data_IF_551185465181
#
_entry.id   IF_551185465181
#
_cell.length_a   1.000
_cell.length_b   1.000
_cell.length_c   1.000
_cell.angle_alpha   90.00
_cell.angle_beta   90.00
_cell.angle_gamma   90.00
#
_symmetry.space_group_name_H-M   'P 1'
#
loop_
_entity.id
_entity.type
_entity.pdbx_description
1 polymer ?
#
# COMPACT_ATOMS: atom_id res chain seq x y z
N UNK A 1 -71.91 21.25 -32.95
CA UNK A 1 -72.34 21.91 -34.30
C UNK A 1 -71.09 21.87 -35.49
N UNK A 2 -71.21 20.35 -35.64
CA UNK A 2 -71.46 20.45 -37.17
C UNK A 2 -70.79 21.00 -38.18
N UNK A 3 -69.67 20.70 -39.42
CA UNK A 3 -70.41 19.35 -40.48
C UNK A 3 -69.14 19.69 -41.04
N UNK A 4 -68.48 18.75 -41.75
CA UNK A 4 -68.61 17.81 -42.83
C UNK A 4 -68.18 18.40 -43.64
N UNK A 5 -67.43 17.09 -44.22
CA UNK A 5 -67.44 17.00 -46.25
C UNK A 5 -66.64 17.36 -47.20
N UNK A 6 -65.72 16.77 -48.11
CA UNK A 6 -65.82 15.58 -48.32
C UNK A 6 -64.64 15.47 -49.09
N UNK A 7 -64.15 14.63 -49.74
CA UNK A 7 -64.31 13.59 -51.17
C UNK A 7 -63.94 14.03 -52.67
N UNK A 8 -62.57 13.26 -53.26
CA UNK A 8 -62.72 12.23 -54.54
C UNK A 8 -61.63 12.49 -55.31
N UNK A 9 -60.73 11.91 -55.22
CA UNK A 9 -60.76 10.75 -56.12
C UNK A 9 -59.64 10.52 -57.35
N UNK A 10 -58.92 9.46 -57.04
CA UNK A 10 -57.85 8.95 -57.89
C UNK A 10 -58.38 9.22 -59.66
N UNK A 11 -57.50 8.85 -60.72
CA UNK A 11 -56.59 7.75 -60.96
C UNK A 11 -54.88 8.12 -61.97
N UNK A 12 -54.65 6.82 -61.74
CA UNK A 12 -54.01 5.89 -62.07
C UNK A 12 -52.55 6.50 -63.63
N UNK A 13 -51.83 5.73 -63.72
CA UNK A 13 -50.98 4.87 -64.87
C UNK A 13 -49.99 5.72 -65.18
N UNK A 14 -48.67 5.63 -65.02
CA UNK A 14 -48.05 4.47 -66.21
C UNK A 14 -46.27 5.16 -66.55
N UNK A 15 -45.56 4.02 -65.79
CA UNK A 15 -44.54 3.31 -66.63
C UNK A 15 -43.32 3.71 -67.13
N UNK A 16 -42.57 3.26 -66.74
CA UNK A 16 -40.94 3.10 -67.60
C UNK A 16 -40.01 3.86 -67.75
N UNK A 17 -39.07 3.37 -66.91
CA UNK A 17 -37.75 2.77 -68.13
C UNK A 17 -36.67 3.72 -68.10
N UNK A 18 -35.53 3.34 -67.35
CA UNK A 18 -34.08 3.20 -67.80
C UNK A 18 -33.45 4.08 -67.76
N UNK A 19 -32.12 4.36 -67.05
CA UNK A 19 -30.76 4.41 -67.22
C UNK A 19 -30.16 5.88 -66.83
N UNK A 20 -29.10 5.67 -66.15
CA UNK A 20 -27.52 5.93 -66.20
C UNK A 20 -27.23 7.61 -65.75
N UNK A 21 -26.47 6.73 -64.61
CA UNK A 21 -25.09 7.98 -64.17
C UNK A 21 -25.04 9.23 -64.50
N UNK A 22 -24.52 10.03 -63.59
CA UNK A 22 -23.82 10.70 -63.19
C UNK A 22 -23.48 11.56 -62.09
N UNK A 23 -21.87 11.17 -61.40
CA UNK A 23 -21.19 12.24 -59.92
C UNK A 23 -21.69 13.56 -60.28
N UNK A 24 -21.87 13.69 -58.59
CA UNK A 24 -21.88 15.13 -58.37
C UNK A 24 -21.51 15.25 -56.67
N UNK A 25 -20.16 15.39 -56.30
CA UNK A 25 -20.16 15.57 -55.00
C UNK A 25 -21.06 16.67 -54.99
N UNK A 26 -21.53 16.66 -53.21
CA UNK A 26 -21.81 17.35 -52.35
C UNK A 26 -21.65 17.32 -51.02
N UNK A 27 -20.96 18.52 -50.61
CA UNK A 27 -20.35 18.62 -49.52
C UNK A 27 -21.65 18.88 -48.41
N UNK A 28 -21.84 17.98 -47.71
CA UNK A 28 -22.91 18.47 -46.34
C UNK A 28 -22.14 18.28 -45.15
N UNK A 29 -21.68 19.10 -44.65
CA UNK A 29 -21.18 19.10 -43.49
C UNK A 29 -21.76 18.88 -42.20
N UNK A 30 -21.97 17.44 -41.98
CA UNK A 30 -22.37 17.12 -40.41
C UNK A 30 -21.45 17.08 -39.45
N UNK A 31 -21.60 18.12 -38.85
CA UNK A 31 -21.12 18.01 -37.31
C UNK A 31 -20.66 16.57 -36.68
N UNK A 32 -19.37 16.27 -36.99
CA UNK A 32 -18.98 14.91 -36.26
C UNK A 32 -19.35 15.05 -34.85
N UNK A 33 -19.64 14.47 -33.55
CA UNK A 33 -19.62 14.43 -32.58
C UNK A 33 -18.39 13.48 -32.43
N UNK A 34 -17.54 15.15 -31.18
CA UNK A 34 -16.69 14.88 -30.93
C UNK A 34 -15.79 13.42 -31.01
N UNK A 35 -14.53 13.39 -30.98
CA UNK A 35 -13.82 11.70 -31.51
C UNK A 35 -13.63 11.58 -29.76
N UNK A 36 -13.90 10.57 -29.26
CA UNK A 36 -13.35 10.24 -27.99
C UNK A 36 -11.73 10.10 -28.05
N UNK A 37 -11.69 10.53 -26.62
CA UNK A 37 -10.04 10.38 -26.33
C UNK A 37 -9.71 9.09 -26.40
N UNK A 38 -8.69 9.06 -27.32
CA UNK A 38 -7.83 7.60 -27.70
C UNK A 38 -7.60 6.48 -26.67
N UNK A 39 -8.75 5.38 -27.24
CA UNK A 39 -7.96 4.15 -26.12
C UNK A 39 -6.32 3.89 -26.36
N UNK A 40 -5.30 3.93 -25.10
CA UNK A 40 -4.62 3.60 -25.31
C UNK A 40 -4.29 1.92 -25.81
N UNK A 41 -2.95 2.26 -26.63
CA UNK A 41 -2.77 1.28 -27.48
C UNK A 41 -2.84 -0.54 -26.75
N UNK A 42 -3.09 -0.24 -25.26
CA UNK A 42 -2.43 -1.74 -24.28
C UNK A 42 -3.82 -2.12 -23.59
N UNK A 43 -5.35 -1.27 -23.92
CA UNK A 43 -6.23 -1.87 -23.27
C UNK A 43 -6.48 -1.55 -22.19
N UNK A 44 -5.61 -1.27 -21.34
CA UNK A 44 -6.03 -0.97 -19.95
C UNK A 44 -6.74 0.33 -19.62
N UNK A 45 -6.60 0.79 -20.03
CA UNK A 45 -7.49 2.05 -19.45
C UNK A 45 -8.28 2.57 -20.70
N UNK A 46 -9.37 3.03 -20.17
CA UNK A 46 -9.85 3.64 -18.84
C UNK A 46 -10.00 2.56 -17.83
N UNK A 47 -9.17 2.88 -16.37
CA UNK A 47 -9.63 2.13 -15.27
C UNK A 47 -10.33 3.08 -13.99
N UNK A 48 -11.52 2.15 -13.27
CA UNK A 48 -12.29 2.31 -12.53
C UNK A 48 -11.91 1.87 -11.34
N UNK A 49 -11.30 2.46 -10.07
CA UNK A 49 -11.34 2.20 -8.81
C UNK A 49 -11.97 2.60 -7.76
N UNK A 50 -12.89 1.43 -7.06
CA UNK A 50 -13.66 2.09 -5.67
C UNK A 50 -12.81 2.30 -4.27
N UNK A 51 -12.93 2.99 -3.64
CA UNK A 51 -11.89 3.16 -2.09
C UNK A 51 -13.57 3.67 -1.40
N UNK A 52 -13.28 3.27 0.10
CA UNK A 52 -14.09 3.82 1.07
C UNK A 52 -14.63 5.20 0.69
N UNK A 53 -13.65 5.89 0.17
CA UNK A 53 -14.41 7.81 0.45
C UNK A 53 -14.49 8.37 -1.51
N UNK A 54 -14.62 7.33 -2.43
CA UNK A 54 -15.14 7.42 -3.35
C UNK A 54 -14.21 6.96 -4.56
N UNK A 55 -14.63 6.90 -5.64
CA UNK A 55 -13.88 6.35 -6.84
C UNK A 55 -13.05 7.31 -7.51
N UNK A 56 -12.19 6.64 -8.67
CA UNK A 56 -11.19 7.21 -8.91
C UNK A 56 -11.40 6.62 -10.31
N UNK A 57 -11.39 7.60 -11.33
CA UNK A 57 -11.62 7.21 -12.57
C UNK A 57 -10.07 7.27 -13.57
N UNK A 58 -9.18 6.68 -13.56
CA UNK A 58 -8.02 6.95 -14.74
C UNK A 58 -8.17 6.57 -16.27
N UNK A 59 -8.55 7.64 -16.82
CA UNK A 59 -8.48 8.11 -17.97
C UNK A 59 -7.40 7.01 -19.29
N UNK A 60 -6.34 7.18 -18.76
CA UNK A 60 -4.63 6.94 -19.52
C UNK A 60 -3.73 6.77 -18.30
N UNK A 61 -2.28 5.90 -18.99
CA UNK A 61 -1.50 5.80 -18.27
C UNK A 61 -1.02 6.38 -17.83
N UNK A 62 -0.76 7.16 -15.95
CA UNK A 62 -0.37 8.12 -15.09
C UNK A 62 1.21 8.49 -15.68
N UNK A 63 1.42 9.33 -15.44
CA UNK A 63 3.08 10.21 -15.57
C UNK A 63 3.54 11.06 -14.20
N UNK A 64 2.68 11.53 -13.60
CA UNK A 64 2.86 12.47 -12.42
C UNK A 64 2.09 11.57 -11.69
N UNK A 65 2.69 11.01 -11.03
CA UNK A 65 2.49 10.37 -9.74
C UNK A 65 2.72 11.17 -8.41
N UNK A 66 1.60 11.11 -7.76
CA UNK A 66 1.80 11.60 -5.97
C UNK A 66 1.57 10.87 -5.15
N UNK A 67 1.89 10.50 -4.37
CA UNK A 67 2.02 9.10 -3.43
C UNK A 67 2.02 9.29 -1.49
N UNK A 68 1.00 9.07 -1.02
CA UNK A 68 0.48 9.43 0.47
C UNK A 68 0.30 7.79 0.97
N UNK A 69 0.82 7.92 2.05
CA UNK A 69 0.84 6.61 3.10
C UNK A 69 1.98 5.72 2.96
N UNK A 70 1.60 4.75 3.03
CA UNK A 70 3.21 3.45 3.36
C UNK A 70 2.87 2.52 1.91
N UNK A 71 4.02 2.30 1.53
CA UNK A 71 4.37 1.40 0.62
C UNK A 71 4.06 1.86 -0.92
N UNK A 72 3.06 3.27 -1.28
CA UNK A 72 2.66 3.60 -2.61
C UNK A 72 3.94 3.56 -3.54
N UNK A 73 5.20 4.55 -2.82
CA UNK A 73 5.86 5.02 -3.73
C UNK A 73 6.97 3.71 -4.11
N UNK A 74 7.25 2.17 -3.04
CA UNK A 74 7.85 1.26 -3.00
C UNK A 74 6.97 0.61 -4.50
N UNK A 75 6.07 0.43 -4.41
CA UNK A 75 5.32 0.11 -5.20
C UNK A 75 5.65 0.32 -6.69
N UNK A 76 5.00 1.64 -6.82
CA UNK A 76 5.16 2.85 -8.00
C UNK A 76 6.43 2.28 -8.48
N UNK A 77 7.79 2.60 -7.71
CA UNK A 77 9.17 2.46 -8.25
C UNK A 77 9.09 0.62 -8.71
N UNK A 78 8.89 -0.27 -8.26
CA UNK A 78 9.34 -1.23 -8.19
C UNK A 78 8.51 -1.87 -9.89
N UNK A 79 7.38 -1.12 -10.12
CA UNK A 79 6.32 -1.12 -11.43
C UNK A 79 7.20 -0.35 -12.33
N UNK A 80 7.94 0.16 -12.36
CA UNK A 80 8.65 1.05 -12.86
C UNK A 80 8.57 2.94 -13.72
N UNK A 81 7.55 3.42 -12.52
CA UNK A 81 7.10 4.30 -12.35
C UNK A 81 8.20 5.30 -11.24
N UNK A 82 8.64 6.07 -11.27
CA UNK A 82 9.20 7.04 -10.26
C UNK A 82 7.77 7.90 -10.09
N UNK A 83 7.45 8.18 -8.78
CA UNK A 83 6.72 9.34 -8.13
C UNK A 83 7.23 10.74 -8.76
N UNK A 84 6.40 11.88 -8.83
CA UNK A 84 6.95 13.26 -8.93
C UNK A 84 7.35 14.14 -7.73
N UNK A 85 6.10 13.63 -6.55
CA UNK A 85 6.32 14.11 -5.61
C UNK A 85 5.78 12.78 -4.86
N UNK A 86 6.54 12.92 -3.11
CA UNK A 86 6.13 11.34 -1.94
C UNK A 86 6.21 11.94 -1.00
N UNK A 87 5.25 11.38 0.14
CA UNK A 87 5.16 11.91 1.72
C UNK A 87 6.56 11.96 2.28
N UNK A 88 7.24 12.93 3.03
CA UNK A 88 8.49 12.97 3.83
C UNK A 88 7.87 11.92 5.01
N UNK A 89 9.36 11.11 4.59
CA UNK A 89 9.40 10.35 6.12
C UNK A 89 10.46 10.99 7.05
N UNK A 90 9.99 11.80 8.06
CA UNK A 90 10.68 12.19 9.37
C UNK A 90 11.06 10.94 10.20
N UNK A 91 10.50 9.89 10.41
CA UNK A 91 11.06 8.77 11.27
C UNK A 91 11.45 7.43 10.55
N UNK A 92 12.70 7.56 10.57
CA UNK A 92 13.14 6.48 9.78
C UNK A 92 13.31 6.76 8.67
N UNK A 93 13.37 7.72 8.24
CA UNK A 93 13.89 7.98 6.69
C UNK A 93 15.67 8.93 6.60
N UNK A 94 15.79 8.90 5.78
CA UNK A 94 17.31 9.45 5.23
C UNK A 94 17.84 11.02 5.77
N UNK A 95 18.50 11.52 5.37
CA UNK A 95 19.04 13.27 5.47
C UNK A 95 17.65 14.20 4.82
N UNK A 96 17.20 13.54 3.79
CA UNK A 96 16.58 14.03 2.83
C UNK A 96 14.62 13.76 3.13
N UNK A 97 14.51 12.88 4.24
CA UNK A 97 13.29 12.84 4.70
C UNK A 97 12.72 11.84 3.59
N UNK A 98 13.52 10.59 2.79
CA UNK A 98 12.96 10.00 1.99
C UNK A 98 13.19 8.65 2.70
N UNK A 99 12.79 7.26 2.40
CA UNK A 99 12.55 6.06 2.56
C UNK A 99 14.36 5.44 1.84
N UNK A 100 15.27 5.22 2.81
CA UNK A 100 16.67 4.50 2.15
C UNK A 100 16.44 3.77 0.90
N UNK A 101 15.91 2.52 0.90
CA UNK A 101 15.45 1.31 -0.07
C UNK A 101 14.61 2.37 -1.27
N UNK A 102 13.65 3.48 -1.35
CA UNK A 102 13.21 3.80 -2.51
C UNK A 102 14.04 4.35 -3.10
N UNK A 103 14.66 5.41 -2.51
CA UNK A 103 15.82 6.01 -3.10
C UNK A 103 16.96 5.63 -3.56
N UNK A 104 17.57 4.60 -3.22
CA UNK A 104 18.59 3.67 -3.65
C UNK A 104 18.43 2.65 -5.10
N UNK A 105 16.83 2.33 -5.11
CA UNK A 105 16.15 2.10 -6.38
C UNK A 105 16.03 3.05 -7.52
N UNK A 106 15.12 4.07 -7.38
CA UNK A 106 15.44 5.31 -7.64
C UNK A 106 16.34 5.77 -8.32
N UNK A 107 17.70 6.19 -7.73
CA UNK A 107 19.06 6.37 -8.23
C UNK A 107 20.02 5.19 -8.74
N UNK A 108 19.64 4.03 -8.26
CA UNK A 108 19.98 2.87 -9.27
C UNK A 108 19.18 2.79 -11.03
N UNK A 109 17.79 3.57 -10.93
CA UNK A 109 17.37 3.55 -12.11
C UNK A 109 18.06 4.49 -12.98
N UNK A 110 18.48 5.62 -12.32
CA UNK A 110 18.96 7.14 -13.28
C UNK A 110 18.20 7.92 -13.34
N UNK A 111 16.75 7.81 -12.48
CA UNK A 111 15.38 9.02 -12.55
C UNK A 111 15.89 10.00 -11.29
N UNK A 112 15.50 11.07 -11.82
CA UNK A 112 15.01 12.05 -10.78
C UNK A 112 14.50 11.66 -9.37
N UNK A 113 15.12 12.35 -8.18
CA UNK A 113 14.39 11.76 -6.94
C UNK A 113 13.26 12.47 -6.80
N UNK A 114 11.90 12.40 -6.23
CA UNK A 114 10.66 12.85 -5.92
C UNK A 114 10.94 14.19 -5.16
N UNK A 115 9.72 15.00 -5.09
CA UNK A 115 9.86 16.27 -4.42
C UNK A 115 9.51 15.73 -2.98
N UNK A 116 9.81 15.87 -1.91
CA UNK A 116 8.75 15.49 -0.63
C UNK A 116 7.90 16.63 0.10
N UNK A 117 7.19 16.15 0.61
CA UNK A 117 5.80 17.13 1.12
C UNK A 117 5.46 16.74 2.57
N UNK A 118 5.07 17.52 3.29
CA UNK A 118 4.67 17.20 4.50
C UNK A 118 3.06 16.76 4.45
N UNK A 119 2.62 15.90 5.37
CA UNK A 119 2.06 15.17 5.59
C UNK A 119 1.07 15.11 7.51
N UNK A 120 1.70 15.30 7.80
CA UNK A 120 1.72 15.90 9.51
C UNK A 120 2.09 17.52 10.22
N UNK A 121 1.05 17.72 10.95
CA UNK A 121 0.06 17.45 10.85
C UNK A 121 -1.49 17.53 10.23
N UNK A 122 -1.10 17.89 8.68
CA UNK A 122 -1.89 18.15 7.67
C UNK A 122 -0.93 17.91 6.28
N UNK A 123 -1.97 17.30 5.88
CA UNK A 123 -1.00 17.48 4.03
C UNK A 123 -0.77 18.91 3.62
N UNK A 124 0.76 18.98 3.11
CA UNK A 124 1.36 20.18 2.40
C UNK A 124 0.02 20.28 0.84
N UNK A 125 -1.34 20.82 0.95
CA UNK A 125 -2.03 20.26 -0.50
C UNK A 125 -1.54 21.61 -1.46
N UNK A 126 -0.81 22.59 -1.35
CA UNK A 126 0.07 23.21 -2.22
C UNK A 126 1.04 22.81 -2.63
N UNK A 127 1.70 22.21 -2.18
CA UNK A 127 3.01 21.23 -2.45
C UNK A 127 2.53 20.13 -3.29
N UNK A 128 1.59 19.76 -3.17
CA UNK A 128 0.56 18.37 -4.23
C UNK A 128 0.42 19.23 -5.08
N UNK A 129 -0.58 20.17 -5.30
CA UNK A 129 -1.09 20.80 -6.42
C UNK A 129 0.64 21.51 -7.34
N UNK A 130 1.30 21.98 -6.49
CA UNK A 130 2.60 22.28 -7.59
C UNK A 130 3.15 21.03 -8.18
N UNK A 131 3.04 19.85 -7.44
CA UNK A 131 3.82 18.65 -8.36
C UNK A 131 2.84 18.05 -9.75
N UNK A 132 1.42 18.90 -10.11
CA UNK A 132 0.90 18.66 -11.01
C UNK A 132 0.55 17.18 -11.24
N UNK A 133 -0.24 16.20 -10.52
CA UNK A 133 -0.44 15.27 -10.05
C UNK A 133 -1.48 14.94 -11.51
N UNK A 134 -1.24 13.53 -12.44
CA UNK A 134 -2.35 13.06 -13.25
C UNK A 134 -2.57 12.08 -12.40
N UNK A 135 -2.16 11.40 -10.77
CA UNK A 135 -3.01 10.69 -10.25
C UNK A 135 -2.36 10.72 -8.89
N UNK A 136 -3.31 10.51 -8.01
CA UNK A 136 -2.64 10.48 -6.57
C UNK A 136 -2.95 8.90 -5.89
N UNK A 137 -2.08 8.11 -5.26
CA UNK A 137 -1.87 6.89 -4.69
C UNK A 137 -1.87 7.00 -3.18
N UNK A 138 -3.27 6.66 -2.53
CA UNK A 138 -3.48 6.64 -1.16
C UNK A 138 -3.97 5.36 -0.48
N UNK A 139 -4.04 4.12 -1.14
CA UNK A 139 -4.54 3.11 -0.65
C UNK A 139 -4.12 2.57 1.22
N UNK A 140 -2.95 2.96 1.20
CA UNK A 140 -2.75 2.93 2.77
C UNK A 140 -2.37 4.13 3.49
N UNK A 141 -3.19 4.83 3.85
CA UNK A 141 -3.21 5.61 4.08
C UNK A 141 -4.77 6.13 5.00
N UNK A 142 -4.27 7.53 6.04
CA UNK A 142 -4.94 7.70 7.03
C UNK A 142 -5.66 8.84 6.47
N UNK A 143 -5.62 8.98 5.10
CA UNK A 143 -6.59 10.93 4.51
C UNK A 143 -8.12 10.14 4.73
N UNK A 144 -8.50 11.56 5.18
CA UNK A 144 -10.08 11.73 5.64
C UNK A 144 -11.35 12.23 4.11
N UNK A 145 -12.06 11.96 4.36
CA UNK A 145 -13.38 12.22 3.48
C UNK A 145 -12.79 14.13 2.89
N UNK A 146 -12.67 14.76 4.02
CA UNK A 146 -12.57 15.98 3.20
C UNK A 146 -10.98 15.98 2.73
N UNK A 147 -10.14 15.51 3.10
CA UNK A 147 -8.71 15.51 2.66
C UNK A 147 -8.62 14.85 1.26
N UNK A 148 -9.80 13.77 0.49
CA UNK A 148 -9.87 13.37 -0.19
C UNK A 148 -11.07 13.88 -1.47
N UNK A 149 -12.10 14.57 -0.76
CA UNK A 149 -12.48 15.20 -1.90
C UNK A 149 -11.64 16.65 -2.58
N UNK A 150 -10.51 17.18 -1.81
CA UNK A 150 -9.76 18.45 -2.30
C UNK A 150 -8.64 17.81 -3.40
N UNK A 151 -7.93 16.56 -3.05
CA UNK A 151 -6.79 15.62 -3.32
C UNK A 151 -7.54 15.41 -4.91
N UNK A 152 -9.10 14.85 -5.23
CA UNK A 152 -9.50 14.32 -6.56
C UNK A 152 -9.89 15.47 -6.98
N UNK A 153 -9.87 16.86 -6.59
CA UNK A 153 -10.07 17.84 -7.54
C UNK A 153 -8.58 18.66 -7.97
N UNK A 154 -7.28 17.77 -7.93
CA UNK A 154 -6.78 18.01 -8.32
C UNK A 154 -5.97 16.83 -9.12
N UNK A 155 -6.51 15.45 -9.25
CA UNK A 155 -6.31 14.23 -9.74
C UNK A 155 -7.16 13.12 -9.16
N UNK A 156 -8.05 12.02 -9.99
CA UNK A 156 -8.08 10.78 -9.75
C UNK A 156 -7.02 10.29 -8.52
N UNK A 157 -7.38 9.83 -7.18
CA UNK A 157 -6.81 9.36 -6.08
C UNK A 157 -7.71 8.66 -5.79
N UNK A 158 -6.41 7.71 -5.62
CA UNK A 158 -6.99 6.08 -4.91
C UNK A 158 -6.91 6.18 -3.63
N UNK A 159 -7.54 6.07 -2.61
CA UNK A 159 -7.89 5.71 -1.46
C UNK A 159 -7.56 4.26 -1.03
N UNK A 160 -7.91 3.64 0.49
CA UNK A 160 -8.09 2.58 0.82
C UNK A 160 -9.45 2.33 0.04
N UNK A 161 -9.52 0.32 0.74
CA UNK A 161 -10.77 0.10 0.07
C UNK A 161 -11.33 0.12 1.21
N UNK A 162 -11.24 -0.51 2.20
CA UNK A 162 -12.34 -0.35 3.84
C UNK A 162 -11.86 0.56 4.91
N UNK A 163 -11.37 0.19 5.77
CA UNK A 163 -11.13 1.21 6.98
C UNK A 163 -9.54 2.08 6.58
N UNK A 164 -8.95 2.88 7.18
CA UNK A 164 -7.94 3.78 7.03
C UNK A 164 -6.70 2.61 7.55
N UNK A 165 -5.43 2.83 7.04
CA UNK A 165 -4.52 2.09 7.69
C UNK A 165 -4.37 0.38 8.14
N UNK A 166 -5.38 0.18 6.69
CA UNK A 166 -6.03 -1.50 7.24
C UNK A 166 -6.16 -2.43 5.47
N UNK A 167 -5.45 -1.53 4.67
CA UNK A 167 -5.11 -2.45 3.60
C UNK A 167 -4.12 -3.62 3.53
N UNK A 168 -4.20 -5.06 3.07
CA UNK A 168 -3.69 -5.18 3.05
C UNK A 168 -2.37 -5.23 2.68
N UNK A 169 -1.18 -5.76 2.63
CA UNK A 169 0.34 -5.78 1.79
C UNK A 169 0.04 -5.50 0.31
N UNK A 170 -0.66 -7.05 -0.04
CA UNK A 170 -0.84 -7.63 -0.98
C UNK A 170 -1.67 -6.70 -1.78
N UNK A 171 -3.16 -6.58 -1.37
CA UNK A 171 -4.23 -5.96 -1.79
C UNK A 171 -3.56 -4.94 -2.06
N UNK A 172 -3.04 -3.81 -1.73
CA UNK A 172 -2.08 -2.62 -1.19
C UNK A 172 -1.25 -2.69 -3.21
N UNK A 173 -0.33 -3.39 -3.02
CA UNK A 173 0.32 -3.43 -4.90
C UNK A 173 -0.36 -3.57 -5.34
N UNK A 174 -1.59 -4.71 -5.38
CA UNK A 174 -2.46 -4.96 -6.49
C UNK A 174 -3.10 -3.78 -6.76
N UNK A 175 -3.75 -3.23 -5.77
CA UNK A 175 -4.71 -1.64 -6.55
C UNK A 175 -3.55 -0.06 -7.11
N UNK A 176 -2.15 -0.84 -6.60
CA UNK A 176 -1.45 0.19 -7.25
C UNK A 176 -1.12 -0.18 -8.39
N UNK A 177 -0.96 -1.53 -8.83
CA UNK A 177 -0.63 -2.27 -10.44
C UNK A 177 -1.97 -1.73 -10.91
N UNK A 178 -3.19 -2.11 -10.60
CA UNK A 178 -3.95 -1.54 -11.14
C UNK A 178 -4.33 -0.14 -12.00
N UNK A 179 -4.07 0.79 -10.69
CA UNK A 179 -3.91 1.92 -10.84
C UNK A 179 -3.20 2.61 -12.25
N UNK A 180 -2.04 2.02 -12.18
CA UNK A 180 -1.12 2.17 -13.18
C UNK A 180 -1.21 1.51 -14.75
N UNK A 181 -2.28 0.59 -14.60
CA UNK A 181 -2.27 -0.44 -15.94
C UNK A 181 -1.49 -1.78 -15.95
N UNK A 182 -0.92 -1.98 -14.68
CA UNK A 182 0.41 -3.08 -14.42
C UNK A 182 -0.14 -4.34 -13.95
N UNK A 183 -1.50 -4.19 -13.30
CA UNK A 183 -2.15 -5.34 -12.44
C UNK A 183 -1.55 -6.86 -12.59
N UNK A 184 -0.83 -7.92 -13.74
CA UNK A 184 -0.50 -8.97 -14.22
C UNK A 184 1.27 -8.41 -13.30
N UNK A 185 2.09 -7.68 -13.88
CA UNK A 185 3.21 -7.25 -13.01
C UNK A 185 3.29 -6.91 -11.67
N UNK A 186 2.11 -6.22 -11.11
CA UNK A 186 1.60 -5.99 -9.76
C UNK A 186 1.75 -7.78 -8.65
N UNK A 187 0.52 -8.55 -9.58
CA UNK A 187 0.72 -9.76 -9.01
C UNK A 187 1.87 -10.12 -9.12
N UNK A 188 2.48 -10.25 -9.90
CA UNK A 188 4.09 -11.27 -10.34
C UNK A 188 5.10 -10.36 -8.93
N UNK A 189 4.79 -9.48 -7.91
CA UNK A 189 5.69 -8.40 -7.41
C UNK A 189 5.08 -9.47 -5.89
N UNK A 190 3.51 -9.58 -5.74
CA UNK A 190 3.19 -10.02 -5.02
C UNK A 190 3.68 -11.83 -4.61
N UNK A 191 3.56 -12.27 -5.62
CA UNK A 191 4.52 -13.57 -5.67
C UNK A 191 5.96 -13.91 -5.27
N UNK A 192 6.80 -13.05 -6.30
CA UNK A 192 7.71 -12.76 -5.67
C UNK A 192 7.93 -12.60 -4.00
N UNK A 193 7.53 -11.96 -3.95
CA UNK A 193 7.66 -11.54 -2.06
C UNK A 193 6.88 -12.54 -1.35
N UNK A 194 6.29 -13.43 -1.56
CA UNK A 194 5.52 -14.78 -0.94
C UNK A 194 7.23 -15.77 -0.90
N UNK A 195 7.60 -15.82 -2.34
CA UNK A 195 8.50 -16.83 -2.82
C UNK A 195 9.39 -16.38 -1.76
N UNK A 196 9.92 -15.14 -1.70
CA UNK A 196 11.34 -14.42 -1.04
C UNK A 196 11.42 -15.08 0.45
N UNK A 197 10.64 -14.59 0.68
CA UNK A 197 10.19 -14.70 2.47
C UNK A 197 9.66 -16.30 3.01
N UNK A 198 9.29 -16.95 1.49
CA UNK A 198 9.12 -18.79 2.38
C UNK A 198 10.22 -18.92 2.07
N UNK A 199 11.02 -19.36 0.92
CA UNK A 199 12.78 -19.41 1.23
C UNK A 199 13.64 -19.11 2.29
N UNK A 200 13.30 -18.40 3.16
CA UNK A 200 13.40 -17.94 4.30
C UNK A 200 13.02 -19.26 5.33
N UNK A 201 12.27 -19.98 5.28
CA UNK A 201 11.48 -20.60 6.35
C UNK A 201 12.21 -22.29 5.48
N UNK A 202 12.69 -22.08 4.35
CA UNK A 202 12.61 -23.70 3.65
C UNK A 202 14.43 -23.63 4.17
N UNK A 203 15.41 -22.49 4.15
CA UNK A 203 16.47 -22.14 4.29
C UNK A 203 16.75 -22.54 6.51
N UNK A 204 15.40 -22.37 6.96
CA UNK A 204 15.96 -21.91 8.57
C UNK A 204 14.50 -22.81 8.82
N UNK A 205 14.36 -24.00 8.72
CA UNK A 205 13.85 -25.24 8.64
C UNK A 205 13.18 -25.13 10.69
N UNK A 206 14.04 -24.40 11.27
CA UNK A 206 14.11 -24.58 13.14
C UNK A 206 13.04 -23.33 13.28
N UNK A 207 12.69 -22.19 12.52
CA UNK A 207 11.62 -20.90 12.55
C UNK A 207 10.29 -21.70 12.86
N UNK A 208 10.28 -22.88 11.82
CA UNK A 208 8.77 -23.63 11.93
C UNK A 208 8.55 -24.01 13.51
N UNK A 209 8.94 -24.34 14.64
CA UNK A 209 8.82 -24.53 15.72
C UNK A 209 9.29 -23.75 16.70
N UNK A 210 9.13 -22.53 16.37
CA UNK A 210 9.36 -21.05 16.99
C UNK A 210 7.94 -20.30 17.08
N UNK A 211 8.06 -20.40 18.37
CA UNK A 211 6.97 -19.15 18.66
C UNK A 211 6.75 -17.86 18.86
N UNK A 212 6.47 -16.39 18.44
CA UNK A 212 6.78 -15.14 18.75
C UNK A 212 5.63 -14.42 18.88
N UNK A 213 5.67 -13.33 19.66
CA UNK A 213 4.91 -12.31 20.11
C UNK A 213 6.17 -10.67 19.44
N UNK A 214 5.22 -10.19 19.12
CA UNK A 214 6.03 -8.29 18.08
C UNK A 214 4.93 -7.22 19.20
N UNK A 215 6.19 -7.14 20.31
CA UNK A 215 5.57 -6.25 21.76
C UNK A 215 5.73 -4.95 21.09
N UNK A 216 5.14 -4.19 21.62
CA UNK A 216 5.71 -2.40 21.62
C UNK A 216 5.98 -2.13 23.23
N UNK A 217 6.28 -1.24 23.46
CA UNK A 217 6.35 -0.03 24.89
C UNK A 217 6.43 1.30 24.73
N UNK A 218 5.21 2.50 24.48
CA UNK A 218 5.43 3.83 24.06
C UNK A 218 6.43 4.32 24.96
N UNK A 219 5.45 4.17 26.37
CA UNK A 219 6.00 4.64 28.01
C UNK A 219 6.03 3.81 28.76
N UNK A 220 7.00 3.74 29.74
CA UNK A 220 7.05 2.84 31.04
C UNK A 220 5.49 2.56 31.27
N UNK A 221 5.01 0.95 31.73
CA UNK A 221 4.29 1.13 32.29
C UNK A 221 2.94 0.27 31.40
N UNK A 222 3.29 0.69 29.97
CA UNK A 222 2.55 0.26 28.77
C UNK A 222 3.61 -1.20 27.95
N UNK A 223 2.06 -1.88 27.73
CA UNK A 223 2.79 -3.15 26.51
C UNK A 223 1.24 -3.19 26.42
N UNK A 224 1.75 -3.71 24.42
CA UNK A 224 1.10 -3.64 23.27
C UNK A 224 1.33 -4.71 23.02
N UNK A 225 0.89 -5.32 21.93
CA UNK A 225 0.81 -6.81 21.06
C UNK A 225 0.56 -6.37 19.46
N UNK A 226 1.18 -6.68 18.57
CA UNK A 226 0.79 -6.51 17.17
C UNK A 226 0.29 -7.65 16.96
N UNK A 227 -1.16 -7.63 16.23
CA UNK A 227 -1.72 -8.70 15.53
C UNK A 227 -1.41 -9.63 14.60
N UNK A 228 -1.42 -11.03 14.30
CA UNK A 228 -0.76 -11.47 13.19
C UNK A 228 -1.19 -10.85 12.00
N UNK A 229 -2.35 -9.74 11.49
CA UNK A 229 -2.16 -9.50 10.37
C UNK A 229 -1.87 -8.25 10.29
N UNK A 230 -0.69 -7.93 11.23
CA UNK A 230 -0.28 -6.50 11.06
C UNK A 230 1.02 -6.78 10.34
N UNK A 231 1.28 -5.73 9.27
CA UNK A 231 2.62 -6.37 8.41
C UNK A 231 3.87 -7.20 9.57
N UNK A 232 4.32 -6.60 10.57
CA UNK A 232 5.32 -6.63 11.36
C UNK A 232 5.59 -8.28 12.02
N UNK A 233 3.70 -8.62 12.51
CA UNK A 233 3.87 -9.88 12.64
C UNK A 233 3.96 -10.67 11.27
N UNK A 234 2.80 -10.14 10.12
CA UNK A 234 2.54 -10.98 8.78
C UNK A 234 4.68 -11.54 8.36
N UNK A 235 5.50 -10.20 8.45
CA UNK A 235 6.46 -10.75 7.55
C UNK A 235 7.07 -11.97 8.12
N UNK A 236 6.88 -11.85 9.77
CA UNK A 236 7.45 -13.47 10.28
C UNK A 236 6.90 -14.68 9.98
N UNK A 237 5.63 -14.64 9.79
CA UNK A 237 4.59 -16.00 9.91
C UNK A 237 4.78 -16.25 8.15
N UNK A 238 5.50 -15.24 7.09
CA UNK A 238 6.23 -15.29 5.94
C UNK A 238 6.94 -16.16 5.99
N UNK A 239 7.89 -16.33 6.63
CA UNK A 239 9.76 -16.52 7.17
C UNK A 239 9.44 -17.62 7.41
N UNK A 240 8.02 -18.37 8.40
CA UNK A 240 7.92 -19.89 9.02
C UNK A 240 7.34 -19.88 10.21
N UNK A 241 8.04 -18.76 10.82
CA UNK A 241 7.48 -18.44 12.18
C UNK A 241 5.95 -18.83 12.27
N UNK A 242 5.77 -18.85 14.15
CA UNK A 242 4.20 -19.19 14.20
C UNK A 242 4.30 -17.49 15.14
N UNK A 243 2.80 -17.23 14.99
CA UNK A 243 2.83 -16.72 15.83
C UNK A 243 1.97 -16.79 17.48
N UNK A 244 2.66 -16.56 19.19
CA UNK A 244 1.80 -17.24 19.82
C UNK A 244 0.31 -17.38 19.65
N UNK A 245 -0.55 -17.82 20.08
CA UNK A 245 -1.72 -18.41 20.05
C UNK A 245 -2.26 -17.44 20.93
N UNK A 246 -1.96 -16.66 22.52
CA UNK A 246 -2.15 -16.04 23.40
C UNK A 246 -2.23 -14.64 22.28
N UNK A 247 -1.92 -14.11 21.69
CA UNK A 247 -1.91 -12.95 20.86
C UNK A 247 -3.49 -12.81 19.78
N UNK A 248 -3.98 -13.76 19.23
CA UNK A 248 -5.08 -13.79 18.71
C UNK A 248 -6.46 -13.82 19.98
N UNK A 249 -5.85 -14.18 20.87
CA UNK A 249 -7.05 -14.26 22.49
C UNK A 249 -6.91 -12.65 22.27
N UNK A 250 -6.33 -11.73 22.32
CA UNK A 250 -6.28 -10.51 23.51
C UNK A 250 -7.65 -9.62 22.17
N UNK A 251 -8.06 -8.87 22.78
CA UNK A 251 -8.91 -8.07 22.21
C UNK A 251 -8.14 -7.04 21.52
N UNK A 252 -8.47 -6.62 20.54
CA UNK A 252 -7.85 -5.81 18.97
C UNK A 252 -8.95 -4.40 19.53
N UNK A 253 -7.67 -3.62 19.83
CA UNK A 253 -7.53 -1.87 19.98
C UNK A 253 -8.61 -1.72 18.64
N UNK A 254 -9.44 -0.49 18.89
CA UNK A 254 -9.95 -0.15 17.75
C UNK A 254 -9.56 0.59 16.97
N UNK A 255 -9.45 0.64 15.67
CA UNK A 255 -8.87 1.63 14.68
C UNK A 255 -7.48 1.22 14.46
N UNK A 256 -6.92 0.16 15.33
CA UNK A 256 -5.66 -0.27 15.31
C UNK A 256 -5.80 -1.94 14.70
N UNK A 257 -4.51 -2.37 13.93
CA UNK A 257 -4.43 -3.78 13.80
C UNK A 257 -2.84 -4.81 14.85
N UNK A 258 -3.18 -4.53 16.11
CA UNK A 258 -2.72 -4.56 17.93
C UNK A 258 -3.96 -4.23 18.76
N UNK A 259 -3.16 -4.97 20.24
CA UNK A 259 -3.82 -5.22 21.19
C UNK A 259 -3.21 -4.69 22.73
N UNK A 260 -3.59 -3.34 23.49
CA UNK A 260 -3.19 -2.34 24.36
C UNK A 260 -3.31 -3.60 25.49
N UNK A 261 -2.21 -3.52 26.16
CA UNK A 261 -2.45 -4.57 27.58
C UNK A 261 -2.04 -4.38 29.01
N UNK A 262 -1.07 -3.37 28.98
CA UNK A 262 -0.36 -2.66 30.09
C UNK A 262 0.49 -4.21 30.45
N UNK A 263 2.02 -3.20 30.99
CA UNK A 263 2.62 -4.00 31.32
C UNK A 263 2.54 -5.29 32.58
N UNK A 264 1.45 -5.29 33.86
CA UNK A 264 1.34 -6.08 34.30
C UNK A 264 0.52 -7.70 33.78
N UNK A 265 0.41 -7.55 32.48
CA UNK A 265 0.26 -8.80 31.69
C UNK A 265 0.83 -9.04 30.57
N UNK A 266 2.50 -9.10 31.34
CA UNK A 266 3.82 -9.15 30.39
C UNK A 266 4.09 -10.83 31.17
N UNK A 267 3.30 -11.40 31.73
CA UNK A 267 3.36 -13.01 31.98
C UNK A 267 2.68 -13.66 31.14
N UNK A 268 1.65 -13.05 30.59
CA UNK A 268 1.25 -13.87 29.01
C UNK A 268 1.99 -14.25 27.86
N UNK A 269 3.14 -13.90 28.44
CA UNK A 269 4.39 -14.46 27.19
C UNK A 269 5.58 -15.07 27.79
N UNK A 270 5.31 -15.83 28.89
CA UNK A 270 5.68 -16.55 29.67
C UNK A 270 6.47 -17.86 28.82
N UNK A 271 5.36 -18.53 27.65
CA UNK A 271 6.07 -19.55 27.07
C UNK A 271 6.24 -19.24 25.60
N UNK A 272 6.21 -17.89 24.86
CA UNK A 272 6.69 -17.43 24.12
C UNK A 272 8.44 -17.85 23.89
N UNK A 273 8.81 -18.05 22.69
CA UNK A 273 10.32 -18.41 22.32
C UNK A 273 10.28 -17.67 21.75
N UNK A 274 10.18 -16.48 21.00
CA UNK A 274 10.90 -15.23 20.41
C UNK A 274 9.81 -13.35 20.83
N UNK A 275 11.01 -12.89 21.72
CA UNK A 275 10.16 -11.02 21.87
C UNK A 275 10.47 -10.58 20.17
N UNK A 276 9.88 -10.24 19.69
CA UNK A 276 10.44 -8.54 19.10
C UNK A 276 9.96 -7.42 19.16
N UNK A 277 10.59 -6.13 19.58
CA UNK A 277 10.49 -5.04 19.79
C UNK A 277 11.45 -4.21 18.69
N UNK A 278 11.00 -2.88 19.18
CA UNK A 278 11.83 -2.01 18.88
C UNK A 278 12.13 -0.88 19.63
N UNK A 279 12.80 0.24 19.42
CA UNK A 279 12.86 1.45 20.29
C UNK A 279 13.64 2.57 20.17
N UNK A 280 12.98 3.70 20.04
CA UNK A 280 13.67 5.03 19.18
C UNK A 280 15.24 5.18 19.88
N UNK A 281 15.45 4.82 20.38
CA UNK A 281 16.77 5.01 21.12
C UNK A 281 17.45 4.02 22.30
N UNK A 282 18.97 3.78 22.04
CA UNK A 282 19.37 2.63 23.44
C UNK A 282 19.38 3.35 25.35
N UNK A 283 18.66 4.89 24.97
CA UNK A 283 17.91 5.12 26.51
C UNK A 283 16.55 4.33 26.41
N UNK A 284 15.71 5.10 25.53
CA UNK A 284 14.17 4.04 25.64
C UNK A 284 14.65 2.38 26.14
N UNK A 285 15.33 1.84 25.20
CA UNK A 285 15.25 0.36 25.71
C UNK A 285 15.81 -0.10 26.82
N UNK A 286 16.84 0.93 27.53
CA UNK A 286 17.69 0.80 28.77
C UNK A 286 16.07 0.77 29.94
N UNK A 287 15.67 1.88 29.57
CA UNK A 287 14.30 2.22 30.59
C UNK A 287 13.36 1.46 30.78
N UNK A 288 13.09 0.33 29.34
CA UNK A 288 11.98 -0.33 29.27
C UNK A 288 12.58 -1.68 29.73
N UNK A 289 13.74 -2.32 29.44
CA UNK A 289 14.65 -3.73 29.80
C UNK A 289 14.49 -3.40 31.53
N UNK A 290 14.65 -1.94 31.89
CA UNK A 290 15.49 -2.23 33.61
C UNK A 290 13.57 -2.03 33.90
N UNK A 291 12.64 -2.28 33.70
CA UNK A 291 11.23 -2.07 34.30
C UNK A 291 11.01 -3.90 34.85
N UNK A 292 11.03 -4.30 36.23
CA UNK A 292 11.01 -5.87 36.73
C UNK A 292 9.79 -6.74 35.76
N UNK A 293 8.93 -6.44 35.13
CA UNK A 293 7.90 -7.09 34.93
C UNK A 293 8.50 -7.20 33.29
N UNK A 294 8.96 -6.32 32.99
CA UNK A 294 9.34 -6.68 30.76
C UNK A 294 10.79 -7.52 31.11
N UNK A 295 11.68 -7.33 32.04
CA UNK A 295 13.05 -7.80 32.05
C UNK A 295 12.59 -9.56 32.67
N UNK A 296 11.22 -9.91 33.17
CA UNK A 296 11.25 -10.97 33.62
C UNK A 296 10.69 -12.05 32.54
N UNK A 297 10.21 -11.49 31.51
CA UNK A 297 9.74 -12.46 29.89
C UNK A 297 10.87 -13.46 30.06
N UNK A 298 10.52 -14.45 30.16
CA UNK A 298 11.44 -15.80 29.48
C UNK A 298 12.61 -15.08 28.49
N UNK A 299 12.21 -15.13 27.22
CA UNK A 299 12.55 -14.67 26.39
C UNK A 299 13.39 -13.46 26.36
N UNK A 300 12.94 -12.53 26.74
CA UNK A 300 14.09 -11.36 27.30
C UNK A 300 14.93 -11.47 28.07
N UNK A 301 15.15 -12.34 29.15
CA UNK A 301 15.57 -13.03 30.04
C UNK A 301 16.49 -13.84 29.69
N UNK A 302 16.31 -14.69 28.80
CA UNK A 302 17.35 -15.74 27.89
C UNK A 302 18.12 -14.70 26.72
N UNK A 303 17.67 -13.79 26.46
CA UNK A 303 18.60 -12.61 25.32
C UNK A 303 17.89 -13.10 23.86
N UNK A 304 16.57 -14.09 23.92
CA UNK A 304 15.91 -14.62 22.89
C UNK A 304 15.15 -13.56 22.40
N UNK A 305 14.86 -12.35 22.59
CA UNK A 305 14.53 -11.42 21.70
C UNK A 305 15.16 -11.17 20.81
N UNK A 306 14.70 -10.04 20.05
CA UNK A 306 15.03 -9.55 19.08
C UNK A 306 14.19 -7.83 18.72
N UNK A 307 15.66 -7.29 19.21
CA UNK A 307 15.27 -6.09 19.49
C UNK A 307 16.25 -5.35 18.36
N UNK A 308 15.87 -3.54 18.41
CA UNK A 308 16.71 -2.62 17.26
C UNK A 308 16.18 -1.13 17.81
N UNK A 309 16.89 -0.60 17.74
CA UNK A 309 16.85 1.00 17.41
C UNK A 309 17.11 1.61 16.30
N UNK A 310 17.66 0.96 15.32
CA UNK A 310 18.09 1.41 13.84
C UNK A 310 16.35 1.79 12.98
N UNK A 311 15.99 3.25 12.98
CA UNK A 311 14.91 3.38 12.64
C UNK A 311 14.89 3.25 11.10
N UNK A 312 15.85 3.20 10.36
CA UNK A 312 15.31 2.73 9.09
C UNK A 312 14.97 0.82 9.09
N UNK A 313 16.04 0.41 9.52
CA UNK A 313 16.37 -0.88 9.89
C UNK A 313 14.17 -0.95 10.20
N UNK A 314 13.99 -0.43 11.22
CA UNK A 314 12.38 -1.03 12.06
C UNK A 314 11.38 -0.21 10.81
N UNK A 315 11.99 1.08 10.22
CA UNK A 315 10.60 1.18 8.82
C UNK A 315 10.30 0.15 7.96
N UNK A 316 12.03 -0.44 7.25
CA UNK A 316 11.73 -1.42 5.91
C UNK A 316 11.25 -2.38 6.60
N UNK A 317 11.13 -3.13 7.87
CA UNK A 317 10.82 -4.11 8.64
C UNK A 317 9.25 -3.83 8.81
N UNK A 318 8.58 -3.23 8.85
CA UNK A 318 7.37 -2.48 9.20
C UNK A 318 6.08 -2.48 8.35
N UNK A 319 6.56 -2.74 7.15
CA UNK A 319 6.47 -2.55 5.43
C UNK A 319 6.34 -3.72 5.03
N UNK A 320 5.26 -4.59 3.98
CA UNK A 320 5.77 -5.70 3.29
C UNK A 320 5.57 -5.04 1.70
N UNK A 321 6.71 -4.42 0.99
CA UNK A 321 6.67 -3.86 -0.06
C UNK A 321 7.82 -4.61 -0.92
N UNK A 322 7.86 -4.50 -2.51
CA UNK A 322 8.81 -4.69 -3.10
C UNK A 322 10.10 -4.45 -3.05
N UNK A 323 10.09 -3.54 -2.46
CA UNK A 323 11.74 -3.13 -2.44
C UNK A 323 12.29 -2.89 -0.71
N UNK A 324 11.51 -2.91 0.39
CA UNK A 324 11.51 -2.67 1.53
C UNK A 324 12.17 -4.57 2.15
N UNK A 325 11.23 -5.30 1.33
CA UNK A 325 11.61 -6.76 2.38
C UNK A 325 13.20 -7.24 1.63
N UNK A 326 13.26 -6.78 0.48
CA UNK A 326 14.56 -7.35 -0.03
C UNK A 326 16.05 -6.69 0.41
N UNK A 327 15.67 -5.11 0.87
CA UNK A 327 16.75 -3.75 2.00
C UNK A 327 16.69 -4.81 2.88
N UNK A 328 15.77 -5.30 3.51
CA UNK A 328 16.14 -5.69 4.84
C UNK A 328 16.35 -7.30 5.39
N UNK A 329 15.54 -7.74 4.57
CA UNK A 329 15.88 -9.26 4.92
C UNK A 329 17.33 -10.42 5.65
N UNK A 330 18.16 -9.90 4.37
CA UNK A 330 19.38 -10.43 4.97
C UNK A 330 19.84 -10.29 6.73
N UNK A 331 19.36 -8.89 6.93
CA UNK A 331 19.60 -8.42 8.41
C UNK A 331 19.05 -8.71 9.27
N UNK A 332 17.50 -9.29 8.72
CA UNK A 332 16.52 -9.72 9.76
C UNK A 332 16.69 -11.38 9.80
N UNK A 333 16.81 -11.82 9.25
CA UNK A 333 17.39 -13.17 9.20
C UNK A 333 18.58 -13.51 10.04
N UNK A 334 19.37 -13.06 9.99
CA UNK A 334 20.22 -12.87 10.91
C UNK A 334 20.18 -12.86 12.29
N UNK A 335 19.45 -11.45 13.03
CA UNK A 335 18.97 -11.29 14.00
C UNK A 335 17.96 -12.06 14.11
N UNK A 336 17.20 -12.86 14.01
CA UNK A 336 16.14 -13.91 14.18
C UNK A 336 16.88 -15.20 14.49
N UNK A 337 17.90 -15.78 13.30
CA UNK A 337 18.59 -16.66 13.57
C UNK A 337 19.26 -16.61 15.19
N UNK A 338 20.06 -15.45 15.21
CA UNK A 338 20.93 -15.07 16.32
C UNK A 338 20.24 -15.63 17.88
N UNK A 339 18.70 -15.21 17.68
CA UNK A 339 17.50 -14.88 18.82
C UNK A 339 17.36 -16.66 19.23
N UNK A 340 16.54 -17.48 18.08
CA UNK A 340 16.42 -18.68 17.55
C UNK A 340 17.81 -19.54 18.56
N UNK A 341 18.61 -18.86 18.24
CA UNK A 341 19.80 -20.03 19.16
C UNK A 341 19.85 -19.81 20.45
N UNK A 342 19.40 -19.27 20.90
CA UNK A 342 19.37 -18.95 22.62
C UNK A 342 17.56 -19.86 23.45
N UNK A 343 16.72 -19.99 22.52
CA UNK A 343 15.98 -20.74 22.49
C UNK A 343 16.28 -22.19 23.12
N UNK A 344 16.03 -22.63 24.03
CA UNK A 344 15.68 -24.34 24.56
C UNK A 344 15.20 -25.09 23.70
N UNK A 345 15.66 -26.17 23.72
CA UNK A 345 15.19 -27.67 22.81
C UNK A 345 15.21 -28.27 23.79
#
# INVERSE_FOLDING_TARGET
VTTSRRLRRLPALALATLTATALLAGCSSSAEPASSAGASADGAFPVTIDSALGEAVIDAKPKRIVTIGQGSADTAVALGTTPVAVEEQVWGGDADAQQAWVREAIEKRGDELPATFTVTPEIDMDAVAEAEPDLILAPQSGITQDQFDVLSQLAPTVAYPGEAWSTAWDDQIEIIGEALGQKKDAEGLVDDIRSTLGKVGEEHPEFADLTFAYLYTGEPGTLGVFQPNEPRAAILELMGLKSDPIVAQQEVTAGTASSVLGLENADLFDDTDLIFSWFSDAEEQATIEAQPLYAQIPAVKRGSDVVTYDKQFVNAASIITPLSVPWVLDEYVDLIADAARRVPR
#
